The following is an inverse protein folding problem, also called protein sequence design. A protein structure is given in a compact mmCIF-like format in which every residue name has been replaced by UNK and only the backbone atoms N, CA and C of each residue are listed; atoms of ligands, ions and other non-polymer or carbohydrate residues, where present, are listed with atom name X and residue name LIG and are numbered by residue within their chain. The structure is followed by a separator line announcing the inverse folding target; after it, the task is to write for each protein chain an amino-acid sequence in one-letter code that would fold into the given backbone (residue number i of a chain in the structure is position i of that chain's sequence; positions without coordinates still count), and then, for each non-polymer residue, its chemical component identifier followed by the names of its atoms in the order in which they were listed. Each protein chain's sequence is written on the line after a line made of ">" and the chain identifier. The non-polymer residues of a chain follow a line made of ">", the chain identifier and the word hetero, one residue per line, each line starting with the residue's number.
data_IF_409471760595
#
_entry.id   IF_409471760595
#
_cell.length_a   1.000
_cell.length_b   1.000
_cell.length_c   1.000
_cell.angle_alpha   90.00
_cell.angle_beta   90.00
_cell.angle_gamma   90.00
#
_symmetry.space_group_name_H-M   'P 1'
#
loop_
_entity.id
_entity.type
_entity.pdbx_description
1 polymer ?
#
# COMPACT_ATOMS: atom_id res chain seq x y z
N UNK A 1 -14.00 12.79 -7.61
CA UNK A 1 -12.80 11.91 -7.19
C UNK A 1 -11.43 12.75 -6.80
N UNK A 2 -10.51 12.31 -6.33
CA UNK A 2 -9.62 13.55 -5.93
C UNK A 2 -8.86 14.06 -6.83
N UNK A 3 -8.69 13.62 -8.04
CA UNK A 3 -7.77 14.68 -8.68
C UNK A 3 -9.01 15.48 -9.80
N UNK A 4 -10.27 15.46 -9.88
CA UNK A 4 -11.34 16.61 -9.96
C UNK A 4 -11.05 17.72 -8.55
N UNK A 5 -11.04 16.82 -7.80
CA UNK A 5 -11.42 18.49 -6.18
C UNK A 5 -9.59 19.20 -6.02
N UNK A 6 -8.61 18.30 -6.78
CA UNK A 6 -7.36 18.78 -6.85
C UNK A 6 -7.06 19.79 -8.31
N UNK A 7 -8.31 19.48 -9.34
CA UNK A 7 -7.99 20.34 -10.90
C UNK A 7 -6.59 19.78 -11.45
N UNK A 8 -6.58 18.71 -11.07
CA UNK A 8 -4.94 17.50 -11.43
C UNK A 8 -5.29 16.33 -12.92
N UNK A 9 -4.51 16.50 -13.52
CA UNK A 9 -4.08 15.31 -14.25
C UNK A 9 -3.99 14.12 -12.99
N UNK A 10 -4.12 12.91 -13.80
CA UNK A 10 -3.68 11.75 -13.03
C UNK A 10 -3.12 10.32 -14.27
N UNK A 11 -2.16 9.43 -13.33
CA UNK A 11 -1.95 8.20 -14.30
C UNK A 11 -2.69 7.56 -12.80
N UNK A 12 -3.10 6.33 -13.10
CA UNK A 12 -3.21 5.42 -12.30
C UNK A 12 -2.83 4.00 -12.14
N UNK A 13 -1.88 3.36 -11.36
CA UNK A 13 -1.23 2.20 -11.37
C UNK A 13 -2.18 1.50 -10.23
N UNK A 14 -3.56 0.29 -10.70
CA UNK A 14 -4.18 -0.30 -9.82
C UNK A 14 -4.39 -1.39 -9.67
N UNK A 15 -4.31 -2.75 -9.24
CA UNK A 15 -4.24 -3.96 -9.48
C UNK A 15 -5.18 -4.74 -7.97
N UNK A 16 -6.20 -5.35 -7.98
CA UNK A 16 -7.03 -5.42 -7.26
C UNK A 16 -5.68 -6.35 -6.18
N UNK A 17 -6.21 -6.63 -4.84
CA UNK A 17 -5.22 -7.93 -3.86
C UNK A 17 -4.10 -7.66 -4.35
N UNK A 18 -2.82 -7.04 -5.08
CA UNK A 18 -1.68 -7.15 -4.90
C UNK A 18 -0.85 -6.11 -3.25
N UNK A 19 -0.34 -6.76 -2.76
CA UNK A 19 0.69 -6.36 -1.79
C UNK A 19 1.80 -5.49 -2.08
N UNK A 20 2.22 -5.36 -0.89
CA UNK A 20 3.72 -4.17 -0.98
C UNK A 20 5.00 -5.47 -1.07
N UNK A 21 4.33 -6.43 -0.34
CA UNK A 21 5.70 -7.47 0.56
C UNK A 21 4.81 -9.04 0.04
N UNK A 22 3.73 -9.42 0.37
CA UNK A 22 3.04 -10.64 0.48
C UNK A 22 1.60 -10.79 1.08
N UNK A 23 0.33 -11.20 0.42
CA UNK A 23 -0.96 -11.52 0.63
C UNK A 23 -1.06 -13.31 1.01
N UNK A 24 -2.31 -13.18 1.33
CA UNK A 24 -3.12 -14.96 1.47
C UNK A 24 -2.86 -14.98 -0.12
N UNK A 25 -3.11 -14.23 -0.90
CA UNK A 25 -3.46 -14.84 -2.43
C UNK A 25 -1.88 -14.45 -2.78
N UNK A 26 -0.68 -14.75 -2.64
CA UNK A 26 0.32 -14.84 -3.52
C UNK A 26 0.56 -16.30 -3.89
N UNK A 27 -0.01 -17.52 -3.66
CA UNK A 27 0.13 -18.86 -3.92
C UNK A 27 -0.26 -18.83 -5.76
N UNK A 28 0.49 -18.12 -6.66
CA UNK A 28 0.52 -18.11 -8.10
C UNK A 28 0.29 -16.52 -8.72
N UNK A 29 0.72 -15.74 -7.58
CA UNK A 29 1.04 -14.49 -8.73
C UNK A 29 2.23 -14.73 -8.53
N UNK A 30 3.05 -13.93 -9.83
CA UNK A 30 4.22 -13.94 -10.50
C UNK A 30 5.39 -12.67 -9.77
N UNK A 31 4.64 -11.74 -8.85
CA UNK A 31 4.50 -10.27 -8.82
C UNK A 31 4.88 -10.43 -7.19
N UNK A 32 6.74 -10.54 -6.76
CA UNK A 32 6.49 -10.74 -5.89
C UNK A 32 6.20 -9.22 -5.16
N UNK A 33 6.10 -8.09 -5.68
CA UNK A 33 5.74 -6.69 -5.09
C UNK A 33 5.64 -5.83 -6.06
N UNK A 34 4.94 -4.42 -5.82
CA UNK A 34 4.49 -3.44 -6.91
C UNK A 34 5.07 -2.71 -6.91
N UNK A 35 6.50 -2.65 -7.05
CA UNK A 35 8.00 -2.27 -7.41
C UNK A 35 7.98 -2.89 -9.04
N UNK A 36 7.54 -3.70 -8.70
CA UNK A 36 8.01 -4.78 -10.19
C UNK A 36 6.92 -3.46 -11.04
N UNK A 37 5.87 -3.27 -10.64
CA UNK A 37 4.10 -2.83 -11.33
C UNK A 37 5.04 -1.12 -11.83
N UNK A 38 5.72 -0.24 -11.29
CA UNK A 38 6.12 0.96 -11.52
C UNK A 38 6.63 0.89 -12.81
N UNK A 39 7.44 -0.09 -13.03
CA UNK A 39 7.93 -0.46 -14.72
C UNK A 39 7.09 -1.42 -15.42
N UNK A 40 5.89 -1.46 -14.61
CA UNK A 40 4.87 -2.49 -15.70
C UNK A 40 3.35 -1.75 -16.28
N UNK A 41 3.05 -1.13 -17.16
CA UNK A 41 1.43 -0.40 -17.18
C UNK A 41 1.17 -0.84 -18.40
N UNK A 42 1.56 -1.80 -19.04
CA UNK A 42 0.81 -2.11 -19.82
C UNK A 42 0.53 -4.04 -19.73
N UNK A 43 -0.46 -4.36 -19.15
CA UNK A 43 -1.04 -5.49 -19.21
C UNK A 43 -1.62 -6.21 -20.53
N UNK A 44 -1.30 -7.38 -21.17
CA UNK A 44 -1.71 -7.96 -22.43
C UNK A 44 -2.99 -8.32 -21.68
N UNK A 45 -4.18 -8.12 -22.50
CA UNK A 45 -5.54 -8.78 -22.39
C UNK A 45 -6.09 -9.68 -21.38
N UNK A 46 -4.61 -10.72 -21.92
CA UNK A 46 -4.45 -12.24 -20.53
C UNK A 46 -3.86 -12.21 -19.42
N UNK A 47 -3.66 -10.66 -18.95
CA UNK A 47 -3.13 -10.38 -18.06
C UNK A 47 -1.23 -11.26 -17.29
N UNK A 48 -0.88 -12.04 -18.11
CA UNK A 48 0.31 -12.44 -18.40
C UNK A 48 1.56 -11.32 -17.98
N UNK A 49 2.37 -11.17 -17.51
CA UNK A 49 3.39 -10.39 -16.79
C UNK A 49 4.44 -11.01 -18.08
N UNK A 50 4.57 -12.20 -18.49
CA UNK A 50 5.52 -12.16 -19.81
C UNK A 50 5.16 -11.66 -20.90
N UNK A 51 4.39 -11.04 -21.40
CA UNK A 51 3.65 -10.23 -22.77
C UNK A 51 3.78 -8.09 -22.10
N UNK A 52 4.31 -8.17 -21.01
CA UNK A 52 4.16 -6.91 -20.26
C UNK A 52 4.71 -5.94 -21.36
N UNK A 53 4.75 -5.15 -21.07
CA UNK A 53 5.11 -3.48 -22.27
C UNK A 53 6.06 -3.20 -21.00
N UNK A 54 7.34 -2.66 -20.48
CA UNK A 54 7.81 -1.66 -19.55
C UNK A 54 6.94 -0.29 -20.03
N UNK A 55 6.40 0.33 -18.79
CA UNK A 55 6.20 1.65 -18.64
C UNK A 55 7.35 2.69 -19.24
N UNK A 56 6.96 3.56 -20.09
CA UNK A 56 7.84 4.74 -20.46
C UNK A 56 7.80 6.08 -19.29
N UNK A 57 8.32 5.82 -18.24
CA UNK A 57 8.23 6.88 -16.74
C UNK A 57 8.28 8.13 -17.30
N UNK A 58 8.57 8.39 -18.31
CA UNK A 58 9.31 10.19 -19.25
C UNK A 58 7.60 10.65 -19.57
N UNK A 59 6.58 9.60 -19.93
CA UNK A 59 5.16 10.43 -20.49
C UNK A 59 4.28 10.67 -19.78
N UNK A 60 4.95 10.34 -18.21
CA UNK A 60 3.80 11.19 -17.10
C UNK A 60 5.10 11.33 -15.79
N UNK A 61 5.49 12.47 -15.55
CA UNK A 61 6.24 13.29 -14.58
C UNK A 61 5.25 13.18 -13.15
N UNK A 62 5.24 12.40 -11.96
CA UNK A 62 4.15 13.29 -11.33
C UNK A 62 4.42 14.42 -10.60
N UNK A 63 3.86 15.41 -10.11
CA UNK A 63 4.36 15.96 -8.70
C UNK A 63 4.33 15.36 -7.21
N UNK A 64 3.22 14.51 -7.23
CA UNK A 64 2.80 13.78 -6.41
C UNK A 64 2.60 12.62 -7.09
N UNK A 65 3.39 11.49 -5.11
CA UNK A 65 2.68 10.06 -5.69
C UNK A 65 1.89 9.92 -4.57
N UNK A 66 0.63 9.01 -4.89
CA UNK A 66 0.00 8.72 -3.77
C UNK A 66 -0.30 7.03 -3.62
N UNK A 67 0.58 6.70 -2.24
CA UNK A 67 0.49 4.93 -2.63
C UNK A 67 -0.52 5.01 -1.56
N UNK A 68 -1.29 3.36 -2.07
CA UNK A 68 -2.44 3.39 -1.00
C UNK A 68 -2.20 2.16 -0.94
N UNK A 69 -0.93 0.98 -0.68
CA UNK A 69 -0.96 -0.21 -0.42
C UNK A 69 -1.11 -0.38 1.23
N UNK A 70 -0.53 -1.78 1.68
CA UNK A 70 -0.93 -2.18 2.95
C UNK A 70 -1.87 -2.74 3.41
N UNK A 71 -2.87 -3.07 2.74
CA UNK A 71 -3.81 -3.83 3.25
C UNK A 71 -4.06 -5.23 2.74
N UNK A 72 -3.47 -5.65 1.87
CA UNK A 72 -3.39 -7.21 1.37
C UNK A 72 -2.10 -7.37 1.98
N UNK A 73 -1.14 -7.00 2.44
CA UNK A 73 -0.22 -7.16 3.55
C UNK A 73 -0.68 -7.68 4.72
N UNK A 74 -1.84 -7.06 5.46
CA UNK A 74 -2.25 -8.06 6.18
C UNK A 74 -2.78 -8.99 6.56
N UNK A 75 -3.03 -9.64 5.16
CA UNK A 75 -3.77 -10.61 4.92
C UNK A 75 -2.89 -12.18 5.24
N UNK A 76 -1.67 -11.76 4.67
CA UNK A 76 -0.09 -12.41 5.15
C UNK A 76 -0.04 -12.90 6.38
N UNK A 77 -0.04 -11.48 7.36
CA UNK A 77 0.07 -11.73 8.78
C UNK A 77 -0.77 -11.97 9.60
N UNK A 78 -1.89 -12.56 9.34
CA UNK A 78 -3.23 -12.88 10.26
C UNK A 78 -3.08 -14.65 10.44
N UNK A 79 -4.24 -14.22 11.56
CA UNK A 79 -4.72 -16.12 11.88
C UNK A 79 -5.38 -16.47 10.65
N UNK A 80 -5.36 -17.86 10.31
CA UNK A 80 -5.86 -18.40 9.32
C UNK A 80 -5.14 -18.65 7.98
N UNK A 81 -3.97 -17.96 8.29
CA UNK A 81 -2.45 -18.68 7.28
C UNK A 81 -1.61 -19.26 7.73
N UNK A 82 -1.66 -20.44 6.92
CA UNK A 82 -0.99 -21.52 7.29
C UNK A 82 0.11 -21.32 7.77
N UNK A 83 1.04 -20.44 7.36
CA UNK A 83 2.22 -20.20 8.36
C UNK A 83 2.15 -19.42 9.34
N UNK A 84 1.27 -18.89 9.83
CA UNK A 84 0.58 -18.36 11.06
C UNK A 84 0.20 -19.16 12.12
N UNK A 85 -0.88 -20.30 11.27
CA UNK A 85 -1.33 -21.28 12.16
C UNK A 85 -0.34 -22.42 12.54
N UNK A 86 0.58 -22.79 11.99
CA UNK A 86 1.95 -23.16 12.14
C UNK A 86 2.59 -22.99 13.36
N UNK A 87 2.82 -21.52 13.36
CA UNK A 87 3.74 -21.28 14.80
C UNK A 87 2.92 -21.09 15.54
N UNK A 88 1.13 -20.75 15.57
CA UNK A 88 0.80 -20.55 16.66
C UNK A 88 0.45 -21.88 17.36
N UNK A 89 0.46 -23.39 16.77
CA UNK A 89 0.57 -24.53 17.03
C UNK A 89 1.88 -24.67 17.71
N UNK A 90 3.25 -24.00 17.41
CA UNK A 90 4.60 -24.02 18.29
C UNK A 90 4.48 -23.60 19.19
N UNK A 91 3.89 -22.63 19.26
CA UNK A 91 3.78 -21.21 20.40
C UNK A 91 2.64 -20.82 21.69
N UNK A 92 1.55 -21.57 20.66
CA UNK A 92 0.72 -21.45 21.76
C UNK A 92 -0.76 -20.69 21.77
N UNK A 93 -0.40 -19.28 21.26
CA UNK A 93 -0.97 -18.65 20.69
C UNK A 93 -0.73 -17.59 19.67
N UNK A 94 -1.82 -16.70 18.92
CA UNK A 94 -0.68 -15.44 18.19
C UNK A 94 0.03 -14.63 18.46
N UNK A 95 -0.50 -14.37 19.89
CA UNK A 95 0.17 -13.17 20.78
C UNK A 95 1.46 -13.35 21.23
N UNK A 96 1.71 -14.67 21.49
CA UNK A 96 3.40 -15.29 21.54
C UNK A 96 3.90 -15.41 20.08
N UNK A 97 3.21 -15.72 18.53
CA UNK A 97 3.64 -15.53 17.84
C UNK A 97 4.13 -13.96 17.28
N UNK A 98 3.62 -13.34 17.58
CA UNK A 98 3.80 -12.00 17.35
C UNK A 98 5.19 -11.74 17.93
N UNK A 99 5.48 -11.94 18.76
CA UNK A 99 6.74 -11.85 19.79
C UNK A 99 8.01 -12.72 19.03
N UNK A 100 7.65 -13.84 17.66
CA UNK A 100 8.59 -14.91 17.84
C UNK A 100 9.51 -14.28 16.51
N UNK A 101 10.69 -14.79 16.46
CA UNK A 101 11.64 -14.23 15.46
C UNK A 101 11.35 -14.59 14.33
N UNK A 102 10.37 -16.11 14.03
CA UNK A 102 9.91 -15.80 12.46
C UNK A 102 9.42 -14.39 11.83
N UNK A 103 8.11 -14.31 12.87
CA UNK A 103 7.29 -13.42 12.97
C UNK A 103 7.92 -12.00 12.29
N UNK A 104 9.33 -11.61 13.72
CA UNK A 104 9.66 -10.41 13.61
C UNK A 104 10.67 -10.36 12.13
N UNK A 105 11.42 -11.50 11.89
CA UNK A 105 11.92 -11.81 10.25
C UNK A 105 11.08 -10.86 9.33
N UNK A 106 9.79 -11.88 9.10
CA UNK A 106 8.78 -11.41 8.18
C UNK A 106 8.57 -9.56 7.83
N UNK A 107 8.53 -9.13 9.37
CA UNK A 107 8.21 -7.93 9.38
C UNK A 107 9.56 -6.91 8.86
N UNK A 108 10.42 -7.35 9.07
CA UNK A 108 11.42 -6.70 8.67
C UNK A 108 11.50 -6.82 7.06
N UNK A 109 11.39 -7.69 6.33
CA UNK A 109 11.00 -8.26 5.16
C UNK A 109 10.40 -7.27 4.38
N UNK A 110 9.12 -7.10 5.06
CA UNK A 110 8.22 -5.87 4.87
C UNK A 110 8.22 -4.46 5.02
N UNK A 111 9.14 -4.32 6.09
CA UNK A 111 10.06 -2.85 6.37
C UNK A 111 11.09 -2.69 4.70
N UNK A 112 11.78 -3.52 5.02
CA UNK A 112 12.70 -3.59 3.46
C UNK A 112 12.47 -3.36 2.14
N UNK A 113 10.88 -4.08 2.09
CA UNK A 113 10.11 -3.78 0.99
C UNK A 113 9.55 -2.61 0.77
N UNK A 114 8.93 -1.80 1.91
CA UNK A 114 8.66 -0.36 1.74
C UNK A 114 9.53 0.72 1.50
N UNK A 115 10.55 0.41 2.13
CA UNK A 115 12.24 1.09 1.69
C UNK A 115 12.50 1.29 0.50
N UNK A 116 12.61 -0.35 -0.27
CA UNK A 116 13.12 -0.39 -1.45
C UNK A 116 12.33 0.42 -2.22
N UNK A 117 10.52 0.22 -2.16
CA UNK A 117 9.91 0.73 -2.92
C UNK A 117 9.70 2.31 -3.16
N UNK A 118 9.90 3.35 -1.89
CA UNK A 118 10.11 4.28 -2.12
C UNK A 118 11.63 4.91 -2.56
N UNK A 119 13.10 3.79 -2.40
CA UNK A 119 13.44 4.40 -3.61
C UNK A 119 13.64 3.79 -4.54
N UNK A 120 12.71 3.22 -5.38
CA UNK A 120 12.71 3.34 -7.07
C UNK A 120 11.69 4.57 -6.80
N UNK A 121 10.37 4.87 -6.26
CA UNK A 121 9.88 6.16 -6.71
C UNK A 121 11.03 7.53 -6.73
N UNK A 122 12.56 7.29 -5.72
CA UNK A 122 13.08 8.45 -5.92
C UNK A 122 14.26 8.24 -7.08
N UNK A 123 14.46 7.16 -7.20
CA UNK A 123 14.85 7.08 -8.51
C UNK A 123 14.55 7.45 -9.71
N UNK A 124 12.88 7.10 -9.61
CA UNK A 124 12.71 7.67 -11.31
C UNK A 124 12.13 9.46 -11.12
N UNK A 125 11.81 10.29 -9.68
CA UNK A 125 11.12 11.11 -9.58
C UNK A 125 12.04 11.97 -8.24
N UNK A 126 12.95 12.20 -8.65
CA UNK A 126 14.36 12.76 -7.78
C UNK A 126 13.37 14.03 -6.80
N UNK A 127 12.36 14.68 -7.54
CA UNK A 127 11.48 15.87 -6.32
C UNK A 127 10.18 15.58 -6.38
N UNK A 128 9.61 14.26 -6.56
CA UNK A 128 8.37 14.06 -6.53
C UNK A 128 8.37 14.00 -4.80
N UNK A 129 6.48 14.42 -4.30
CA UNK A 129 6.17 14.15 -3.10
C UNK A 129 5.64 12.83 -3.06
N UNK A 130 6.06 11.94 -1.85
CA UNK A 130 4.82 11.03 -1.76
C UNK A 130 4.10 10.79 0.02
N UNK A 131 2.94 10.88 -0.70
CA UNK A 131 2.08 10.68 0.92
C UNK A 131 1.94 8.79 0.10
N UNK A 132 1.95 8.21 1.23
CA UNK A 132 1.24 6.76 1.88
C UNK A 132 0.11 7.09 2.60
N UNK A 133 -0.74 6.65 1.96
CA UNK A 133 -2.08 6.65 2.69
C UNK A 133 -2.96 5.56 3.08
N UNK A 134 -2.65 5.02 4.48
CA UNK A 134 -3.72 3.81 4.79
C UNK A 134 -5.02 4.23 5.57
N UNK A 135 -5.71 2.63 5.81
CA UNK A 135 -6.79 3.03 6.87
C UNK A 135 -8.31 2.91 5.97
N UNK A 136 -8.11 3.28 5.17
CA UNK A 136 -9.45 2.67 3.75
C UNK A 136 -10.32 1.36 4.13
N UNK A 137 -9.01 0.79 4.38
CA UNK A 137 -9.56 -0.69 4.81
C UNK A 137 -8.84 -0.77 5.86
N UNK A 138 -8.99 -1.83 7.12
CA UNK A 138 -8.54 -2.09 8.25
C UNK A 138 -7.32 -2.59 8.30
N UNK A 139 -6.18 -2.57 8.77
CA UNK A 139 -4.80 -2.52 8.89
C UNK A 139 -4.23 -3.05 10.41
N UNK A 140 -3.88 -4.47 10.74
CA UNK A 140 -3.41 -5.02 11.41
C UNK A 140 -2.18 -4.13 12.20
N UNK A 141 -2.77 -4.49 14.06
CA UNK A 141 -1.81 -3.34 14.26
C UNK A 141 -0.29 -3.72 14.50
N UNK A 142 0.36 -4.67 14.04
CA UNK A 142 1.69 -4.86 14.16
C UNK A 142 1.92 -4.58 12.84
N UNK A 143 1.37 -4.83 11.63
CA UNK A 143 1.62 -4.69 10.28
C UNK A 143 1.28 -2.94 10.45
N UNK A 144 0.58 -1.86 11.15
CA UNK A 144 0.53 -0.70 11.14
C UNK A 144 1.54 0.14 11.23
N UNK A 145 2.06 -0.87 12.54
CA UNK A 145 3.68 -0.31 13.20
C UNK A 145 4.60 -0.27 12.34
N UNK A 146 4.57 -1.13 11.27
CA UNK A 146 5.85 -1.35 11.00
C UNK A 146 5.66 -0.23 9.51
N UNK A 147 4.47 0.37 9.02
CA UNK A 147 5.12 1.25 8.18
C UNK A 147 4.66 2.68 8.98
N UNK A 148 3.96 2.97 10.55
CA UNK A 148 4.92 4.18 10.90
C UNK A 148 5.96 4.14 11.22
N UNK A 149 6.89 3.01 11.76
CA UNK A 149 8.41 3.01 11.98
C UNK A 149 8.63 3.45 10.15
N UNK A 150 8.87 2.89 9.61
CA UNK A 150 9.61 3.26 8.24
C UNK A 150 9.36 4.30 7.78
N UNK A 151 8.26 4.88 7.62
CA UNK A 151 7.52 6.10 6.87
C UNK A 151 8.15 7.30 7.79
N UNK A 152 8.02 6.95 9.03
CA UNK A 152 8.60 8.18 9.86
C UNK A 152 10.07 8.22 9.97
N UNK A 153 11.17 6.72 9.87
CA UNK A 153 12.66 7.23 9.73
C UNK A 153 13.20 7.33 8.60
N UNK A 154 12.21 6.99 7.77
CA UNK A 154 12.63 7.60 6.05
C UNK A 154 13.48 8.78 5.74
N UNK A 155 14.36 9.48 5.58
CA UNK A 155 15.02 10.63 5.94
C UNK A 155 15.00 11.29 4.35
N UNK A 156 13.61 11.60 4.31
CA UNK A 156 13.63 12.49 2.89
C UNK A 156 12.12 13.10 3.35
N UNK A 157 12.50 14.22 3.35
CA UNK A 157 11.28 15.16 3.77
C UNK A 157 10.11 15.57 2.86
N UNK A 158 10.21 14.73 1.60
CA UNK A 158 8.97 14.67 0.15
C UNK A 158 7.98 13.40 0.93
N UNK A 159 8.25 12.53 1.81
CA UNK A 159 7.59 11.33 2.49
C UNK A 159 6.50 11.84 3.25
N UNK A 160 5.43 11.33 3.53
CA UNK A 160 4.34 11.90 4.09
C UNK A 160 3.27 10.55 4.26
N UNK A 161 3.31 10.31 5.67
CA UNK A 161 2.16 9.18 6.10
C UNK A 161 0.92 9.79 5.85
N UNK A 162 -0.58 9.31 5.82
CA UNK A 162 -1.62 9.70 5.59
C UNK A 162 -2.63 8.67 6.31
N UNK A 163 -2.95 8.88 7.28
CA UNK A 163 -4.64 7.61 8.02
C UNK A 163 -5.66 8.41 7.53
N UNK A 164 -6.66 7.47 7.20
CA UNK A 164 -7.86 7.52 6.62
C UNK A 164 -8.46 7.52 7.93
N UNK A 165 -9.65 8.48 8.12
CA UNK A 165 -10.47 8.70 9.15
C UNK A 165 -11.42 8.46 8.68
N UNK A 166 -11.73 8.09 7.77
CA UNK A 166 -12.83 7.53 6.94
C UNK A 166 -14.25 6.49 7.44
N UNK A 167 -13.95 5.70 7.86
CA UNK A 167 -14.29 4.45 9.01
C UNK A 167 -14.89 5.35 10.58
N UNK A 168 -14.44 6.25 10.69
CA UNK A 168 -14.79 6.89 11.74
C UNK A 168 -16.34 7.36 11.88
N UNK A 169 -16.38 8.47 10.50
CA UNK A 169 -17.59 8.52 10.17
C UNK A 169 -18.58 8.26 9.33
N UNK A 170 -17.88 7.18 8.64
CA UNK A 170 -18.73 6.41 7.73
C UNK A 170 -17.95 4.73 7.44
N UNK A 171 -19.23 4.01 7.87
CA UNK A 171 -18.30 2.22 7.74
C UNK A 171 -19.37 1.76 6.76
N UNK A 172 -19.54 1.95 5.88
CA UNK A 172 -20.76 1.52 4.98
C UNK A 172 -19.70 0.88 3.58
N UNK A 173 -19.87 -0.57 3.46
CA UNK A 173 -19.31 -1.30 3.31
C UNK A 173 -19.89 -1.53 1.48
N UNK A 174 -19.29 -1.91 0.29
CA UNK A 174 -19.69 -2.11 -0.53
C UNK A 174 -19.46 -3.96 -1.24
N UNK A 175 -19.63 -4.63 -2.20
CA UNK A 175 -19.13 -5.66 -2.44
C UNK A 175 -18.02 -6.06 -1.37
N UNK A 176 -18.09 -7.41 -1.23
CA UNK A 176 -16.52 -8.31 -0.50
C UNK A 176 -16.05 -7.35 0.60
N UNK A 177 -17.05 -6.71 0.99
CA UNK A 177 -16.52 -5.72 2.50
C UNK A 177 -15.66 -4.48 2.05
N UNK A 178 -15.39 -4.07 0.98
CA UNK A 178 -14.76 -2.90 0.10
C UNK A 178 -15.60 -1.76 0.69
N UNK A 179 -14.54 -0.42 0.72
CA UNK A 179 -15.12 0.66 0.61
C UNK A 179 -16.32 1.06 -0.53
N UNK A 180 -17.98 1.20 0.40
CA UNK A 180 -18.87 1.85 -1.12
C UNK A 180 -18.00 3.14 -1.77
N UNK A 181 -19.33 4.08 -2.26
CA UNK A 181 -18.94 5.28 -3.31
C UNK A 181 -18.44 6.06 -1.82
N UNK A 182 -19.49 6.39 -0.85
CA UNK A 182 -19.47 7.10 0.06
C UNK A 182 -18.77 7.25 0.82
N UNK A 183 -17.53 6.20 1.11
CA UNK A 183 -16.69 6.17 1.69
C UNK A 183 -15.35 6.29 1.13
N UNK A 184 -15.44 6.02 -0.23
CA UNK A 184 -14.63 6.58 -1.30
C UNK A 184 -14.74 8.09 -1.42
N UNK A 185 -16.18 9.29 -1.44
CA UNK A 185 -15.91 10.30 -1.48
C UNK A 185 -15.59 11.37 -0.18
N UNK A 186 -15.86 10.54 0.90
CA UNK A 186 -15.46 11.52 2.31
C UNK A 186 -13.53 11.24 1.98
N UNK A 187 -12.94 9.86 1.91
CA UNK A 187 -11.50 9.55 1.86
C UNK A 187 -10.87 10.59 1.05
N UNK A 188 -11.60 10.92 -0.11
CA UNK A 188 -11.45 11.91 -1.42
C UNK A 188 -11.11 13.23 -0.88
N UNK A 189 -11.98 13.67 0.08
CA UNK A 189 -11.98 15.05 0.74
C UNK A 189 -10.92 15.09 1.84
N UNK A 190 -10.86 13.55 2.88
CA UNK A 190 -9.96 14.16 3.70
C UNK A 190 -8.59 14.25 3.00
N UNK A 191 -8.17 13.36 2.26
CA UNK A 191 -7.17 13.63 1.25
C UNK A 191 -6.94 14.72 0.72
N UNK A 192 -7.73 15.14 0.06
CA UNK A 192 -7.34 16.63 -0.71
C UNK A 192 -7.34 17.69 -0.17
N UNK A 193 -7.59 17.51 1.32
CA UNK A 193 -7.13 18.83 2.51
C UNK A 193 -5.95 18.60 2.91
N UNK A 194 -5.72 17.24 3.28
CA UNK A 194 -3.70 17.02 3.87
C UNK A 194 -3.35 17.35 2.51
N UNK A 195 -3.59 17.40 1.02
CA UNK A 195 -2.23 17.52 0.01
C UNK A 195 -2.48 19.26 -0.21
N UNK A 196 -3.64 19.75 0.25
CA UNK A 196 -3.68 21.15 0.27
C UNK A 196 -2.50 21.68 0.93
N UNK A 197 -2.89 20.99 2.21
CA UNK A 197 -1.58 21.84 3.58
C UNK A 197 -0.58 21.69 3.38
N UNK A 198 0.29 20.84 2.80
CA UNK A 198 1.26 19.79 2.43
C UNK A 198 2.06 21.14 0.77
N UNK A 199 0.98 21.29 0.37
CA UNK A 199 1.42 22.09 -0.83
C UNK A 199 0.90 23.69 -0.73
N UNK A 200 0.22 24.16 0.64
CA UNK A 200 0.47 24.91 1.15
C UNK A 200 -1.11 25.78 -0.56
N UNK A 201 -1.71 25.12 -0.68
CA UNK A 201 -2.84 26.08 -1.82
C UNK A 201 -4.32 26.47 -0.77
#
# INVERSE_FOLDING_TARGET
>A
MLSQKLNADYSAICVSGFPIYKSRWNEGFPIDSVADMISICDYSEDMKMETSIPWDNSKFIPNLVVVNLGTNDCSYFTEGQKWVDDLIAKYGSFENVLDSEEMKKELVSLENKIISFLDDIFALYKKVKVIWALGMIEINEHVQKVFDKVLKEYNNPNVYQFNFKVREVCDERGAVYHPNKKMHLIASEELAEFIKEIYKW
#
